data_IF_933201898915
#
_entry.id   IF_933201898915
#
_cell.length_a   1.000
_cell.length_b   1.000
_cell.length_c   1.000
_cell.angle_alpha   90.00
_cell.angle_beta   90.00
_cell.angle_gamma   90.00
#
_symmetry.space_group_name_H-M   'P 1'
#
loop_
_entity.id
_entity.type
_entity.pdbx_description
1 polymer ?
#
# COMPACT_ATOMS: atom_id res chain seq x y z
N UNK A 1 10.03 23.13 -6.06
CA UNK A 1 10.82 22.45 -6.38
C UNK A 1 10.45 21.02 -6.01
N UNK A 2 10.46 20.02 -7.02
CA UNK A 2 10.03 18.88 -6.30
C UNK A 2 10.63 18.05 -4.93
N UNK A 3 10.02 17.13 -4.45
CA UNK A 3 10.19 16.94 -2.80
C UNK A 3 12.29 15.75 -3.17
N UNK A 4 12.05 15.22 -4.86
CA UNK A 4 12.97 14.58 -5.48
C UNK A 4 14.29 15.48 -5.03
N UNK A 5 14.55 16.97 -5.77
CA UNK A 5 15.17 18.01 -5.97
C UNK A 5 15.61 18.69 -4.89
N UNK A 6 15.23 18.56 -3.95
CA UNK A 6 15.23 18.62 -2.36
C UNK A 6 16.12 17.64 -1.47
N UNK A 7 15.85 16.49 -1.67
CA UNK A 7 16.17 15.25 -1.10
C UNK A 7 17.27 15.04 -1.79
N UNK A 8 18.03 15.70 -3.21
CA UNK A 8 19.23 15.77 -3.76
C UNK A 8 20.21 16.66 -2.90
N UNK A 9 19.69 17.86 -2.61
CA UNK A 9 20.29 19.25 -2.30
C UNK A 9 20.50 19.18 -1.07
N UNK A 10 19.86 18.22 -0.28
CA UNK A 10 20.55 17.79 1.32
C UNK A 10 21.12 16.28 1.49
N UNK A 11 21.59 15.94 0.22
CA UNK A 11 22.46 14.33 0.31
C UNK A 11 21.90 13.22 0.63
N UNK A 12 20.26 13.33 0.36
CA UNK A 12 19.72 12.02 0.48
C UNK A 12 19.45 11.67 -1.09
N UNK A 13 19.21 9.94 -0.91
CA UNK A 13 19.56 9.52 -1.50
C UNK A 13 18.33 9.47 -2.06
N UNK A 14 17.73 9.74 -3.86
CA UNK A 14 16.34 9.39 -4.98
C UNK A 14 16.11 8.68 -5.51
N UNK A 15 15.54 7.33 -4.84
CA UNK A 15 14.66 6.45 -6.29
C UNK A 15 13.57 7.14 -6.74
N UNK A 16 13.67 7.72 -8.25
CA UNK A 16 12.22 8.08 -8.75
C UNK A 16 11.02 7.46 -8.09
N UNK A 17 11.10 6.02 -8.02
CA UNK A 17 10.10 4.63 -7.89
C UNK A 17 9.76 4.50 -6.57
N UNK A 18 9.29 5.72 -5.65
CA UNK A 18 9.30 5.47 -4.50
C UNK A 18 9.35 6.57 -3.30
N UNK A 19 9.62 7.63 -4.02
CA UNK A 19 9.41 9.26 -2.84
C UNK A 19 7.79 9.24 -2.76
N UNK A 20 6.95 8.87 -3.65
CA UNK A 20 5.28 8.94 -3.40
C UNK A 20 4.85 7.95 -1.75
N UNK A 21 5.54 6.73 -1.99
CA UNK A 21 5.47 5.77 -0.92
C UNK A 21 6.16 6.28 0.30
N UNK A 22 7.05 7.05 0.29
CA UNK A 22 7.66 7.46 1.62
C UNK A 22 6.86 8.86 2.06
N UNK A 23 6.43 9.58 1.32
CA UNK A 23 5.79 10.62 1.67
C UNK A 23 4.45 10.33 2.14
N UNK A 24 3.33 9.03 1.94
CA UNK A 24 2.20 8.92 1.66
C UNK A 24 2.69 7.91 3.11
N UNK A 25 3.71 7.58 3.18
CA UNK A 25 4.06 6.71 4.45
C UNK A 25 4.22 7.81 5.59
N UNK A 26 4.60 8.80 5.35
CA UNK A 26 4.65 9.42 6.14
C UNK A 26 3.93 10.34 6.88
N UNK A 27 3.02 10.11 6.10
CA UNK A 27 1.52 10.95 6.49
C UNK A 27 0.63 10.08 7.05
N UNK A 28 0.89 9.25 6.46
CA UNK A 28 -0.11 8.23 7.02
C UNK A 28 -0.12 7.72 8.41
N UNK A 29 1.15 8.00 9.04
CA UNK A 29 1.38 7.40 10.42
C UNK A 29 1.17 8.76 11.38
N UNK A 30 1.23 10.17 10.53
CA UNK A 30 1.07 11.04 11.51
C UNK A 30 -0.33 11.81 11.10
N UNK A 31 -1.47 11.16 10.63
CA UNK A 31 -3.09 11.55 10.27
C UNK A 31 -3.30 10.06 11.41
N UNK A 32 -2.81 9.22 11.94
CA UNK A 32 -3.25 7.75 12.37
C UNK A 32 -2.72 8.73 13.97
N UNK A 33 -1.76 9.40 14.48
CA UNK A 33 -1.28 9.98 15.52
C UNK A 33 -2.37 11.18 16.43
N UNK A 34 -3.81 11.80 15.06
CA UNK A 34 -3.92 12.39 15.47
C UNK A 34 -3.05 14.01 15.18
N UNK A 35 -2.06 14.01 15.42
CA UNK A 35 -1.33 15.06 15.51
C UNK A 35 -1.82 16.65 14.77
N UNK A 36 -1.31 17.50 15.56
CA UNK A 36 -1.07 18.58 14.61
C UNK A 36 0.27 18.50 13.94
N UNK A 37 1.08 17.88 14.20
CA UNK A 37 2.37 17.19 12.85
C UNK A 37 1.60 16.90 11.52
N UNK A 38 0.17 16.17 11.47
CA UNK A 38 -0.06 16.30 10.05
C UNK A 38 -0.20 17.60 9.54
N UNK A 39 -0.61 18.34 10.17
CA UNK A 39 -0.65 20.25 9.64
C UNK A 39 0.76 21.05 9.49
N UNK A 40 1.65 20.18 10.43
CA UNK A 40 3.13 20.97 10.76
C UNK A 40 4.27 20.10 9.22
N UNK A 41 3.55 18.43 8.55
CA UNK A 41 4.42 17.97 7.51
C UNK A 41 3.45 18.99 6.32
N UNK A 42 2.32 19.02 6.00
CA UNK A 42 1.54 20.14 4.96
C UNK A 42 2.64 21.44 5.08
N UNK A 43 2.79 22.20 5.93
CA UNK A 43 3.93 23.48 6.15
C UNK A 43 5.40 22.97 5.78
N UNK A 44 6.00 21.92 5.95
CA UNK A 44 7.30 21.51 5.46
C UNK A 44 7.41 21.08 4.27
N UNK A 45 6.29 20.52 3.74
CA UNK A 45 6.03 20.51 2.30
C UNK A 45 5.54 21.42 0.97
N UNK A 46 4.79 22.49 1.60
CA UNK A 46 4.93 23.44 0.86
C UNK A 46 6.24 24.65 0.84
N UNK A 47 7.19 24.49 2.14
CA UNK A 47 8.77 24.86 2.12
C UNK A 47 9.14 24.77 1.09
N UNK A 48 9.08 23.44 0.08
CA UNK A 48 9.72 22.52 -0.54
C UNK A 48 9.07 23.13 -2.06
N UNK A 49 7.85 23.26 -2.02
CA UNK A 49 7.34 23.38 -3.18
C UNK A 49 8.12 25.49 -3.43
N UNK A 50 7.49 26.01 -2.42
CA UNK A 50 8.24 27.68 -2.48
C UNK A 50 9.63 27.74 -2.63
N UNK A 51 10.32 27.01 -2.64
CA UNK A 51 12.04 27.22 -2.66
C UNK A 51 12.53 27.93 -1.26
N UNK A 52 11.49 27.95 -0.53
CA UNK A 52 11.94 28.97 0.65
C UNK A 52 12.57 28.35 1.38
N UNK A 53 14.06 27.70 1.93
CA UNK A 53 14.44 27.29 2.93
C UNK A 53 15.56 28.02 3.25
N UNK A 54 15.34 28.38 4.88
CA UNK A 54 16.44 29.14 5.46
C UNK A 54 16.93 28.43 6.67
N UNK A 55 17.94 28.34 7.20
CA UNK A 55 18.93 27.33 8.12
C UNK A 55 18.25 26.50 9.02
N UNK A 56 17.71 27.73 9.61
CA UNK A 56 16.26 26.69 11.07
C UNK A 56 15.28 25.43 9.87
N UNK A 57 15.30 26.06 8.92
CA UNK A 57 14.01 24.96 8.38
C UNK A 57 14.54 24.16 7.59
N UNK A 58 15.57 24.35 7.18
CA UNK A 58 16.11 23.11 6.77
C UNK A 58 16.79 22.02 6.88
N UNK A 59 17.10 22.23 8.78
CA UNK A 59 17.06 21.47 9.93
C UNK A 59 15.92 20.59 10.31
N UNK A 60 14.91 20.79 9.94
CA UNK A 60 13.23 21.17 10.27
C UNK A 60 12.93 20.09 9.32
N UNK A 61 13.08 20.17 8.17
CA UNK A 61 13.00 19.75 6.74
C UNK A 61 14.25 18.40 6.43
N UNK A 62 15.23 18.32 6.87
CA UNK A 62 16.08 17.25 6.55
C UNK A 62 15.70 16.12 7.47
N UNK A 63 15.30 15.87 8.90
CA UNK A 63 14.77 15.08 9.52
C UNK A 63 13.20 14.63 9.14
N UNK A 64 12.27 15.66 8.55
CA UNK A 64 10.56 14.77 7.87
C UNK A 64 11.51 14.21 6.49
N UNK A 65 12.31 15.05 5.51
CA UNK A 65 12.81 13.99 4.38
C UNK A 65 13.93 12.64 4.42
N UNK A 66 14.34 13.10 5.50
CA UNK A 66 15.10 11.59 6.18
C UNK A 66 14.56 10.72 6.51
N UNK A 67 13.27 10.62 7.04
CA UNK A 67 12.67 9.35 7.12
C UNK A 67 11.55 9.05 5.93
N UNK A 68 11.22 10.19 5.29
CA UNK A 68 10.18 10.02 3.86
C UNK A 68 12.05 8.83 3.20
N UNK A 69 13.05 9.19 2.99
CA UNK A 69 14.11 8.41 2.75
C UNK A 69 13.77 6.64 3.13
N UNK A 70 13.55 6.75 4.46
CA UNK A 70 13.68 5.08 5.06
C UNK A 70 12.77 4.61 4.65
N UNK A 71 11.43 5.65 4.07
CA UNK A 71 10.17 4.45 4.04
C UNK A 71 10.43 4.37 2.67
N UNK A 72 10.77 4.92 1.65
CA UNK A 72 11.19 4.98 0.29
C UNK A 72 12.01 3.66 0.05
N UNK A 73 13.23 3.27 0.64
CA UNK A 73 14.25 2.87 -0.01
C UNK A 73 15.05 2.08 1.59
N UNK A 74 14.63 1.36 2.43
CA UNK A 74 14.63 1.07 3.64
C UNK A 74 16.03 -0.05 3.18
N UNK A 75 16.65 -0.32 2.11
CA UNK A 75 17.38 -1.59 2.05
C UNK A 75 18.80 -0.28 1.71
N UNK A 76 18.88 0.63 1.16
CA UNK A 76 19.92 1.79 1.30
C UNK A 76 20.28 2.12 2.38
N UNK A 77 19.57 2.35 3.54
CA UNK A 77 19.81 2.59 4.76
C UNK A 77 20.21 0.90 6.12
N UNK A 78 20.23 -0.15 5.32
CA UNK A 78 20.80 -1.48 6.27
C UNK A 78 21.19 -1.03 7.68
N UNK A 79 21.90 -0.50 7.48
CA UNK A 79 23.16 -0.52 9.16
C UNK A 79 22.20 0.65 9.86
N UNK A 80 21.07 1.11 9.67
CA UNK A 80 20.26 1.84 10.57
C UNK A 80 19.37 0.56 11.11
N UNK A 81 19.00 -0.72 10.88
CA UNK A 81 18.06 -1.76 11.03
C UNK A 81 18.66 -3.19 11.91
N UNK A 82 18.40 -3.39 12.96
CA UNK A 82 18.99 -4.75 13.71
C UNK A 82 18.85 -5.96 12.95
N UNK A 83 17.56 -5.78 12.25
CA UNK A 83 17.71 -7.20 11.34
C UNK A 83 17.89 -6.78 10.17
N UNK A 84 18.66 -7.19 8.49
CA UNK A 84 19.07 -6.87 7.43
C UNK A 84 17.58 -7.20 6.60
N UNK A 85 16.78 -7.17 7.32
CA UNK A 85 15.03 -7.55 6.61
C UNK A 85 14.48 -6.21 6.21
N UNK A 86 14.37 -5.15 5.67
CA UNK A 86 13.82 -6.32 4.09
C UNK A 86 14.60 -5.36 3.08
N UNK A 87 14.21 -5.69 1.87
CA UNK A 87 14.37 -5.79 0.07
C UNK A 87 13.44 -4.81 -0.30
N UNK A 88 12.56 -4.27 0.68
CA UNK A 88 10.78 -3.65 0.44
C UNK A 88 10.72 -2.72 1.00
N UNK A 89 9.37 -1.67 0.79
CA UNK A 89 8.73 -0.88 1.11
C UNK A 89 7.86 -1.44 2.19
N UNK A 90 8.38 -2.31 3.24
CA UNK A 90 7.79 -2.45 4.64
C UNK A 90 7.43 -1.33 5.04
N UNK A 91 5.97 -0.39 5.33
CA UNK A 91 6.13 0.41 6.52
C UNK A 91 5.85 0.29 8.52
N UNK A 92 5.54 -1.37 8.40
CA UNK A 92 5.52 -1.57 9.91
C UNK A 92 6.68 -1.98 10.09
N UNK A 93 7.41 -2.34 9.65
CA UNK A 93 8.75 -3.08 10.29
C UNK A 93 9.70 -1.82 10.32
N UNK A 94 9.79 -0.80 9.26
CA UNK A 94 10.46 0.72 9.41
C UNK A 94 9.60 1.13 10.73
N UNK A 95 8.69 1.45 10.87
CA UNK A 95 7.82 2.28 11.44
C UNK A 95 8.06 1.79 13.17
N UNK A 96 8.73 0.27 12.89
CA UNK A 96 8.65 -0.21 14.53
C UNK A 96 10.41 0.12 14.81
N UNK A 97 11.15 -0.28 14.24
CA UNK A 97 12.27 0.30 14.25
C UNK A 97 12.95 1.79 14.16
N UNK A 98 12.38 2.75 13.35
CA UNK A 98 12.23 4.48 13.36
C UNK A 98 10.94 5.08 14.22
N UNK A 99 9.84 4.49 14.84
CA UNK A 99 8.77 5.03 15.44
C UNK A 99 9.66 6.20 17.11
N UNK A 100 8.92 7.25 16.52
CA UNK A 100 9.13 8.49 17.95
C UNK A 100 8.36 7.84 18.72
N UNK A 101 8.90 8.09 19.63
CA UNK A 101 7.90 8.08 20.98
C UNK A 101 6.79 8.01 21.42
N UNK A 102 5.87 8.59 20.80
CA UNK A 102 4.22 8.71 20.21
C UNK A 102 3.75 7.59 19.99
N UNK A 103 4.00 6.98 18.86
CA UNK A 103 4.02 5.81 17.79
C UNK A 103 4.26 4.92 18.93
N UNK A 104 5.18 4.66 19.90
CA UNK A 104 5.59 3.71 20.64
C UNK A 104 4.16 3.37 21.92
N UNK A 105 3.96 4.71 22.07
CA UNK A 105 2.84 4.95 23.38
C UNK A 105 1.69 4.50 22.50
N UNK A 106 1.40 4.34 21.18
CA UNK A 106 -0.08 4.23 20.86
C UNK A 106 0.49 2.97 20.27
N UNK A 107 1.54 2.02 20.85
CA UNK A 107 1.33 0.35 20.43
C UNK A 107 1.98 -0.06 19.21
N UNK A 108 2.54 0.58 18.32
CA UNK A 108 3.55 0.99 17.16
C UNK A 108 2.59 1.26 16.04
N UNK A 109 2.61 1.39 14.67
CA UNK A 109 2.10 0.88 13.79
C UNK A 109 1.36 -0.57 12.96
N UNK A 110 0.21 -0.90 12.90
CA UNK A 110 -0.04 -2.58 12.50
C UNK A 110 -0.97 -2.57 10.98
N UNK A 111 -0.50 -3.51 10.56
CA UNK A 111 -1.50 -3.67 9.55
C UNK A 111 -3.03 -3.76 9.84
N UNK A 112 -3.78 -3.76 9.30
CA UNK A 112 -5.53 -4.18 9.57
C UNK A 112 -5.62 -5.62 8.39
N UNK A 113 -5.84 -4.66 7.32
CA UNK A 113 -6.22 -5.81 6.32
C UNK A 113 -5.17 -5.40 4.51
N UNK A 114 -4.97 -6.21 3.72
CA UNK A 114 -3.95 -5.75 3.32
C UNK A 114 -5.48 -6.36 1.83
N UNK A 115 -5.76 -5.37 1.24
CA UNK A 115 -6.57 -6.12 -0.35
C UNK A 115 -6.17 -5.47 -1.42
N UNK A 116 -6.20 -6.04 -2.56
CA UNK A 116 -6.10 -6.16 -4.00
C UNK A 116 -7.39 -5.77 -4.68
N UNK A 117 -7.56 -5.23 -5.86
CA UNK A 117 -8.68 -5.22 -6.47
C UNK A 117 -8.63 -5.09 -7.90
N UNK A 118 -9.69 -4.93 -8.98
CA UNK A 118 -9.99 -4.38 -9.80
C UNK A 118 -11.26 -3.59 -9.93
N UNK A 119 -10.96 -2.34 -9.94
CA UNK A 119 -12.21 -1.63 -9.35
C UNK A 119 -12.06 -0.37 -10.91
N UNK A 120 -13.86 0.01 -11.37
CA UNK A 120 -14.23 0.77 -11.80
C UNK A 120 -14.00 2.65 -10.94
N UNK A 121 -14.67 3.59 -11.87
CA UNK A 121 -13.95 4.75 -10.93
C UNK A 121 -15.33 4.48 -10.03
N UNK A 122 -16.44 4.17 -10.50
CA UNK A 122 -17.64 4.41 -9.37
C UNK A 122 -17.81 3.30 -8.38
N UNK A 123 -17.24 1.97 -8.50
CA UNK A 123 -16.48 1.19 -7.55
C UNK A 123 -15.58 1.59 -6.37
N UNK A 124 -14.97 2.45 -6.93
CA UNK A 124 -13.64 3.14 -6.19
C UNK A 124 -14.29 4.41 -5.28
N UNK A 125 -15.53 4.40 -5.65
CA UNK A 125 -16.12 5.93 -5.20
C UNK A 125 -17.10 4.96 -4.38
N UNK A 126 -17.97 4.39 -4.33
CA UNK A 126 -18.76 3.31 -3.82
C UNK A 126 -18.49 2.58 -2.53
N UNK A 127 -16.90 2.13 -2.54
CA UNK A 127 -15.88 1.37 -1.47
C UNK A 127 -15.87 2.75 -0.52
N UNK A 128 -15.33 3.69 -0.80
CA UNK A 128 -14.45 4.83 -0.16
C UNK A 128 -15.63 5.47 0.71
N UNK A 129 -17.09 5.59 -0.37
CA UNK A 129 -18.45 5.75 0.58
C UNK A 129 -18.85 4.75 1.76
N UNK A 130 -19.24 3.74 1.39
CA UNK A 130 -19.49 2.56 2.35
C UNK A 130 -18.42 2.36 3.02
N UNK A 131 -17.09 2.92 3.13
CA UNK A 131 -16.20 2.43 4.08
C UNK A 131 -16.40 3.79 5.03
N UNK A 132 -16.67 5.10 4.67
CA UNK A 132 -17.24 6.05 5.75
C UNK A 132 -18.36 5.85 6.40
N UNK A 133 -19.34 5.07 6.11
CA UNK A 133 -20.72 4.55 6.75
C UNK A 133 -20.38 3.94 7.80
N UNK A 134 -19.30 2.41 7.78
CA UNK A 134 -19.07 1.66 8.45
C UNK A 134 -18.52 2.25 9.59
N UNK A 135 -17.62 3.10 9.41
CA UNK A 135 -17.14 3.63 10.38
C UNK A 135 -17.65 4.50 11.42
N UNK A 136 -18.43 4.98 11.08
CA UNK A 136 -19.74 6.04 11.45
C UNK A 136 -20.38 4.99 12.83
N UNK A 137 -21.11 4.04 11.87
CA UNK A 137 -21.78 2.90 12.57
C UNK A 137 -21.04 2.17 13.60
N UNK A 138 -20.34 2.53 14.13
CA UNK A 138 -19.68 1.85 15.49
C UNK A 138 -19.13 3.17 16.18
N UNK A 139 -20.15 3.11 17.30
CA UNK A 139 -20.54 4.44 17.89
C UNK A 139 -19.56 4.15 19.22
N UNK A 140 -19.21 2.72 19.69
CA UNK A 140 -18.16 2.53 20.77
C UNK A 140 -16.63 2.43 20.14
N UNK A 141 -16.67 2.35 18.75
CA UNK A 141 -15.11 2.19 18.40
C UNK A 141 -14.25 3.68 18.82
N UNK A 142 -13.37 3.43 19.50
CA UNK A 142 -11.66 4.18 19.98
C UNK A 142 -10.99 4.23 18.24
N UNK A 143 -10.80 3.65 17.42
CA UNK A 143 -10.29 3.89 16.39
C UNK A 143 -11.49 5.21 15.84
N UNK A 144 -11.04 6.58 15.84
CA UNK A 144 -11.72 7.61 15.23
C UNK A 144 -11.05 7.96 13.70
N UNK A 145 -9.65 7.36 13.30
CA UNK A 145 -9.30 7.51 11.88
C UNK A 145 -8.81 6.44 11.46
N UNK A 146 -8.87 6.22 10.45
CA UNK A 146 -9.06 5.14 9.41
C UNK A 146 -7.98 5.59 7.84
N UNK A 147 -6.68 4.54 7.94
CA UNK A 147 -5.97 5.27 6.87
C UNK A 147 -5.46 3.71 6.32
N UNK A 148 -5.16 4.07 4.90
CA UNK A 148 -5.07 3.27 3.66
C UNK A 148 -4.24 4.13 3.39
N UNK A 149 -2.98 3.05 2.55
CA UNK A 149 -2.07 3.66 1.27
C UNK A 149 -3.47 2.68 0.34
N UNK A 150 -3.21 3.49 -0.90
CA UNK A 150 -3.83 2.93 -2.05
C UNK A 150 -2.51 3.18 -3.13
N UNK A 151 -2.15 2.63 -4.11
CA UNK A 151 -1.23 1.85 -4.64
C UNK A 151 -1.69 1.54 -5.84
N UNK A 152 -0.94 1.61 -6.89
CA UNK A 152 -0.75 0.68 -8.21
C UNK A 152 0.49 0.72 -8.60
N UNK A 153 1.51 -0.30 -9.31
CA UNK A 153 2.55 -0.04 -9.47
C UNK A 153 3.76 0.74 -9.46
N UNK A 154 2.96 1.92 -10.23
CA UNK A 154 3.94 3.50 -10.46
C UNK A 154 3.56 4.57 -9.59
N UNK A 155 2.35 4.50 -8.68
CA UNK A 155 2.23 5.76 -7.34
C UNK A 155 1.29 4.55 -6.55
N UNK A 156 1.33 5.68 -5.22
CA UNK A 156 0.94 5.49 -3.93
C UNK A 156 0.24 6.86 -3.13
N UNK A 157 -0.67 6.67 -3.01
CA UNK A 157 -1.63 7.92 -2.60
C UNK A 157 -1.79 7.73 -0.99
N UNK A 158 -2.09 7.95 0.03
CA UNK A 158 -1.96 7.89 1.30
C UNK A 158 -3.85 8.89 1.53
N UNK A 159 -4.53 7.96 1.77
CA UNK A 159 -6.20 7.86 2.18
C UNK A 159 -6.58 8.04 3.31
N UNK A 160 -7.28 8.90 3.99
CA UNK A 160 -7.67 8.53 5.18
C UNK A 160 -8.95 9.38 5.79
N UNK A 161 -9.93 8.73 6.50
CA UNK A 161 -11.00 9.06 7.04
C UNK A 161 -10.72 9.33 8.42
N UNK A 162 -10.97 10.68 8.74
CA UNK A 162 -11.51 11.39 10.33
C UNK A 162 -13.19 11.33 10.40
N UNK A 163 -13.26 10.45 11.68
CA UNK A 163 -14.88 9.97 11.53
C UNK A 163 -15.66 10.53 12.14
N UNK A 164 -15.07 11.50 13.64
CA UNK A 164 -15.25 11.98 14.59
C UNK A 164 -15.93 13.33 13.65
N UNK A 165 -14.48 14.07 12.61
CA UNK A 165 -15.18 15.17 11.78
C UNK A 165 -15.68 15.15 10.56
N UNK A 166 -15.86 13.71 10.02
CA UNK A 166 -16.73 12.97 8.55
C UNK A 166 -15.93 13.90 7.33
N UNK A 167 -14.46 13.29 7.92
CA UNK A 167 -13.39 14.30 6.78
C UNK A 167 -12.61 13.38 5.73
N UNK A 168 -12.85 13.12 4.89
CA UNK A 168 -11.77 12.51 3.65
C UNK A 168 -9.93 13.41 3.60
N UNK A 169 -9.12 12.75 3.77
CA UNK A 169 -8.36 13.45 3.55
C UNK A 169 -7.18 12.63 2.50
N UNK A 170 -7.19 13.29 1.56
CA UNK A 170 -6.48 12.72 -0.03
C UNK A 170 -5.04 13.55 0.28
N UNK A 171 -3.78 12.51 0.66
CA UNK A 171 -2.10 13.05 -0.04
C UNK A 171 -1.85 12.15 -0.69
N UNK A 172 -1.12 13.42 -1.47
CA UNK A 172 -0.30 12.40 -2.76
C UNK A 172 0.48 13.76 -3.12
N UNK A 173 1.79 13.22 -3.32
CA UNK A 173 3.12 13.82 -3.71
C UNK A 173 3.15 14.93 -2.73
N UNK A 174 2.89 14.77 -1.83
CA UNK A 174 3.14 15.90 -0.87
C UNK A 174 2.51 16.88 -0.33
N UNK A 175 1.20 17.26 -1.63
CA UNK A 175 -0.12 17.83 -1.09
C UNK A 175 -1.27 17.02 -0.17
N UNK A 176 -1.31 17.35 0.71
CA UNK A 176 -2.98 16.95 1.40
C UNK A 176 -4.17 18.24 1.35
N UNK A 177 -5.24 17.27 0.62
CA UNK A 177 -6.45 17.83 0.64
C UNK A 177 -7.38 17.48 1.62
N UNK A 178 -8.47 17.97 2.21
CA UNK A 178 -9.52 16.86 3.09
C UNK A 178 -11.08 17.45 2.40
N UNK A 179 -11.79 16.76 2.59
CA UNK A 179 -13.00 16.78 1.82
C UNK A 179 -13.96 16.08 2.65
N UNK A 180 -15.36 17.16 2.45
CA UNK A 180 -16.42 16.18 3.51
C UNK A 180 -16.84 15.02 2.56
N UNK A 181 -18.20 14.91 2.78
CA UNK A 181 -19.11 13.94 2.35
C UNK A 181 -19.50 14.18 0.60
N UNK A 182 -20.22 15.39 0.92
CA UNK A 182 -20.94 16.29 -0.49
C UNK A 182 -19.56 16.37 -1.34
N UNK A 183 -18.06 17.30 -0.96
CA UNK A 183 -16.88 16.92 -1.96
C UNK A 183 -16.21 15.96 -2.55
N UNK A 184 -16.56 15.13 -1.56
CA UNK A 184 -15.79 13.41 -1.86
C UNK A 184 -16.22 12.98 -2.92
N UNK A 185 -17.32 13.03 -4.05
CA UNK A 185 -17.85 12.52 -5.42
C UNK A 185 -16.53 13.37 -6.34
N UNK A 186 -16.36 14.75 -6.25
CA UNK A 186 -15.45 15.69 -6.82
C UNK A 186 -13.62 15.14 -6.56
N UNK A 187 -13.52 14.81 -5.41
CA UNK A 187 -12.18 14.24 -5.29
C UNK A 187 -11.89 12.82 -5.28
N UNK A 188 -12.63 12.09 -5.32
CA UNK A 188 -12.48 10.86 -5.59
C UNK A 188 -11.95 11.46 -7.56
N UNK A 189 -12.81 12.01 -8.37
CA UNK A 189 -12.71 12.03 -9.80
C UNK A 189 -11.05 12.28 -9.79
N UNK A 190 -10.25 13.24 -9.02
CA UNK A 190 -9.18 14.09 -9.01
C UNK A 190 -8.36 13.20 -8.77
N UNK A 191 -8.77 11.77 -7.54
CA UNK A 191 -7.96 11.23 -7.08
C UNK A 191 -7.65 10.25 -7.82
N UNK A 192 -8.91 9.32 -8.59
CA UNK A 192 -8.48 8.78 -9.72
C UNK A 192 -8.05 9.22 -10.98
N UNK A 193 -8.00 10.00 -11.80
CA UNK A 193 -7.28 10.22 -12.57
C UNK A 193 -5.50 10.84 -12.25
N UNK A 194 -5.59 10.84 -11.09
CA UNK A 194 -4.05 10.79 -10.50
C UNK A 194 -3.07 9.33 -9.97
N UNK A 195 -4.23 8.30 -9.59
CA UNK A 195 -3.52 7.18 -9.96
C UNK A 195 -3.69 6.29 -11.48
N UNK A 196 -4.44 7.17 -12.48
CA UNK A 196 -4.72 6.33 -13.20
C UNK A 196 -4.20 6.78 -14.92
N UNK A 197 -3.86 6.49 -15.58
CA UNK A 197 -2.98 6.49 -16.86
C UNK A 197 -3.37 6.80 -18.15
N UNK A 198 -4.39 5.73 -18.65
CA UNK A 198 -4.93 5.71 -20.06
C UNK A 198 -6.47 5.91 -20.65
N UNK A 199 -7.30 5.16 -20.99
CA UNK A 199 -8.77 5.68 -22.00
C UNK A 199 -9.69 4.28 -21.07
N UNK A 200 -9.14 3.33 -20.33
CA UNK A 200 -10.42 2.54 -19.71
C UNK A 200 -10.68 2.41 -18.51
N UNK A 201 -12.11 2.97 -18.07
CA UNK A 201 -12.15 3.61 -16.72
C UNK A 201 -12.02 2.65 -15.41
N UNK A 202 -10.88 2.02 -15.34
CA UNK A 202 -10.74 0.62 -14.80
C UNK A 202 -9.60 0.27 -13.63
N UNK A 203 -9.10 0.66 -12.90
CA UNK A 203 -8.07 -0.01 -11.82
C UNK A 203 -7.67 -1.13 -11.19
N UNK A 204 -6.56 -1.35 -11.21
CA UNK A 204 -6.15 -2.47 -10.48
C UNK A 204 -5.51 -1.59 -9.26
N UNK A 205 -5.34 -1.80 -8.16
CA UNK A 205 -5.46 -1.92 -6.94
C UNK A 205 -4.79 -2.25 -5.98
N UNK A 206 -3.59 -1.82 -4.99
CA UNK A 206 -3.39 -2.18 -3.46
C UNK A 206 -4.29 -1.41 -2.69
N UNK A 207 -4.64 -1.92 -1.67
CA UNK A 207 -5.43 -1.13 -0.40
C UNK A 207 -4.85 -1.76 0.89
N UNK A 208 -3.86 -1.22 1.40
CA UNK A 208 -3.13 -1.57 2.77
C UNK A 208 -3.60 -0.63 3.60
N UNK A 209 -4.38 -1.35 5.04
CA UNK A 209 -4.90 -0.68 6.07
C UNK A 209 -4.33 -0.76 6.88
N UNK A 210 -4.08 0.76 7.38
CA UNK A 210 -3.18 0.57 8.75
C UNK A 210 -3.95 1.47 10.05
N UNK A 211 -3.61 1.24 11.18
CA UNK A 211 -4.02 1.50 12.44
C UNK A 211 -2.90 1.47 13.68
N UNK A 212 -3.04 2.54 14.79
CA UNK A 212 -2.17 1.97 15.89
C UNK A 212 -2.48 0.80 16.15
N UNK A 213 -1.82 0.05 16.77
CA UNK A 213 -1.68 -0.98 18.10
C UNK A 213 -2.47 -0.51 19.27
N UNK A 214 -3.29 0.38 19.56
CA UNK A 214 -4.18 0.70 20.66
C UNK A 214 -5.36 1.15 19.88
N UNK A 215 -5.54 0.75 18.98
CA UNK A 215 -6.94 1.13 17.99
C UNK A 215 -7.20 -0.15 16.98
N UNK A 216 -6.27 -1.33 17.11
CA UNK A 216 -5.96 -2.31 16.33
C UNK A 216 -7.36 -3.25 16.15
N UNK A 217 -8.33 -3.68 17.30
CA UNK A 217 -8.88 -4.44 17.70
C UNK A 217 -9.90 -3.67 16.81
N UNK A 218 -10.12 -2.77 16.92
CA UNK A 218 -11.42 -1.74 16.59
C UNK A 218 -11.46 -1.36 15.34
N UNK A 219 -10.41 -0.90 14.64
CA UNK A 219 -9.94 -0.79 13.29
C UNK A 219 -10.04 -2.27 12.49
N UNK A 220 -9.91 -3.48 13.01
CA UNK A 220 -10.39 -4.69 12.62
C UNK A 220 -11.65 -4.87 12.29
N UNK A 221 -11.89 -4.41 13.22
CA UNK A 221 -13.56 -5.09 13.45
C UNK A 221 -14.49 -4.43 12.68
N UNK A 222 -13.78 -2.83 12.45
CA UNK A 222 -14.90 -2.07 11.30
C UNK A 222 -14.12 -2.24 10.00
N UNK A 223 -13.55 -3.08 9.56
CA UNK A 223 -12.63 -3.12 8.31
C UNK A 223 -13.58 -4.74 7.55
N UNK A 224 -13.48 -4.92 8.35
CA UNK A 224 -14.05 -7.03 8.63
C UNK A 224 -15.60 -6.87 8.37
N UNK A 225 -16.75 -6.02 9.62
CA UNK A 225 -17.95 -5.77 8.98
C UNK A 225 -18.37 -4.70 7.59
N UNK A 226 -17.34 -3.88 7.35
CA UNK A 226 -17.35 -2.94 6.37
C UNK A 226 -17.14 -3.73 4.78
N UNK A 227 -16.65 -5.16 4.96
CA UNK A 227 -15.74 -5.76 3.54
C UNK A 227 -16.99 -7.17 3.81
N UNK A 228 -17.71 -7.49 4.15
CA UNK A 228 -18.80 -8.14 4.91
C UNK A 228 -20.19 -7.70 4.23
N UNK A 229 -20.23 -5.95 4.11
CA UNK A 229 -21.35 -5.25 3.64
C UNK A 229 -21.81 -5.67 2.15
N UNK A 230 -23.03 -6.15 1.74
CA UNK A 230 -23.45 -6.37 0.30
C UNK A 230 -22.16 -5.47 -0.83
N UNK A 231 -22.46 -4.26 -0.65
CA UNK A 231 -21.53 -3.31 -1.75
C UNK A 231 -20.58 -3.58 -1.68
N UNK A 232 -19.90 -4.03 -0.59
CA UNK A 232 -18.21 -4.16 -0.36
C UNK A 232 -17.86 -5.38 -1.28
N UNK A 233 -18.85 -6.52 -0.79
CA UNK A 233 -18.82 -7.98 -1.10
C UNK A 233 -18.97 -8.20 -2.65
N UNK A 234 -20.27 -7.41 -3.49
CA UNK A 234 -20.52 -7.35 -4.26
C UNK A 234 -19.74 -6.63 -5.31
N UNK A 235 -19.20 -5.02 -5.30
CA UNK A 235 -17.81 -5.08 -5.91
C UNK A 235 -16.63 -5.28 -5.54
N UNK A 236 -16.34 -6.17 -4.94
CA UNK A 236 -14.77 -7.04 -5.04
C UNK A 236 -14.57 -8.73 -5.30
N UNK A 237 -16.16 -8.90 -5.73
CA UNK A 237 -16.59 -10.45 -6.37
C UNK A 237 -15.59 -10.68 -7.53
N UNK A 238 -14.18 -11.71 -7.38
CA UNK A 238 -13.46 -12.30 -8.67
C UNK A 238 -14.75 -13.02 -9.60
N UNK A 239 -14.52 -12.04 -10.87
CA UNK A 239 -14.93 -13.14 -11.88
C UNK A 239 -13.61 -12.86 -12.66
N UNK A 240 -13.83 -13.69 -14.25
CA UNK A 240 -13.35 -14.14 -15.19
C UNK A 240 -12.71 -12.51 -16.26
N UNK A 241 -13.67 -11.54 -15.70
CA UNK A 241 -13.18 -10.38 -16.70
C UNK A 241 -12.40 -9.86 -15.36
N UNK A 242 -12.99 -9.35 -14.34
CA UNK A 242 -11.58 -8.69 -13.52
C UNK A 242 -10.49 -9.45 -13.05
N UNK A 243 -10.49 -10.53 -13.51
CA UNK A 243 -9.49 -11.99 -13.36
C UNK A 243 -8.28 -11.61 -14.51
N UNK A 244 -8.78 -11.79 -15.71
CA UNK A 244 -8.18 -11.61 -16.78
C UNK A 244 -7.53 -10.14 -17.55
N UNK A 245 -8.56 -8.94 -16.41
CA UNK A 245 -7.77 -7.10 -17.07
C UNK A 245 -6.56 -7.32 -16.50
N UNK A 246 -5.94 -6.70 -17.24
CA UNK A 246 -4.50 -6.25 -17.64
C UNK A 246 -4.65 -4.79 -17.47
N UNK A 247 -4.15 -4.24 -16.44
CA UNK A 247 -3.74 -2.90 -16.69
C UNK A 247 -2.66 -2.30 -17.61
N UNK A 248 -2.50 -1.10 -17.43
CA UNK A 248 -1.44 -0.34 -18.54
C UNK A 248 -0.07 -0.63 -17.87
N UNK A 249 0.33 -0.96 -17.00
CA UNK A 249 1.75 -1.86 -16.55
C UNK A 249 1.84 -3.08 -17.01
N UNK A 250 0.62 -3.77 -17.60
CA UNK A 250 1.25 -5.20 -18.18
C UNK A 250 0.85 -5.98 -16.95
N UNK A 251 0.50 -5.90 -15.97
CA UNK A 251 -0.05 -6.57 -14.86
C UNK A 251 -1.73 -6.89 -14.35
N UNK A 252 -1.93 -8.41 -14.35
CA UNK A 252 -3.33 -8.53 -13.66
C UNK A 252 -4.00 -8.64 -12.09
N UNK A 253 -4.78 -8.53 -11.75
CA UNK A 253 -5.25 -8.66 -10.49
C UNK A 253 -4.35 -10.25 -10.10
N UNK A 254 -3.88 -11.12 -10.28
CA UNK A 254 -3.47 -11.94 -9.34
C UNK A 254 -1.63 -11.59 -9.28
N UNK A 255 -1.13 -10.74 -9.54
CA UNK A 255 -0.10 -10.01 -9.29
C UNK A 255 0.17 -9.17 -7.98
N UNK A 256 -0.84 -8.63 -8.05
CA UNK A 256 -1.02 -7.55 -6.68
C UNK A 256 -1.42 -8.35 -5.42
N UNK A 257 -2.36 -9.61 -5.69
CA UNK A 257 -2.59 -10.37 -4.63
C UNK A 257 -1.55 -11.33 -4.39
N UNK A 258 -0.81 -11.65 -5.34
CA UNK A 258 0.35 -12.50 -4.81
C UNK A 258 1.27 -11.35 -3.88
N UNK A 259 1.35 -10.25 -4.34
CA UNK A 259 2.71 -8.95 -3.65
C UNK A 259 2.08 -9.17 -2.22
N UNK A 260 0.81 -9.03 -2.39
CA UNK A 260 0.45 -8.97 -1.08
C UNK A 260 0.02 -10.03 -0.24
N UNK A 261 0.10 -11.22 -0.56
CA UNK A 261 -0.07 -12.64 0.23
C UNK A 261 -1.60 -13.02 0.37
N UNK A 262 -2.30 -12.41 -0.37
CA UNK A 262 -3.91 -12.80 -0.32
C UNK A 262 -4.33 -14.27 -1.03
N UNK A 263 -4.03 -15.15 0.04
CA UNK A 263 -4.17 -16.53 -0.56
C UNK A 263 -5.15 -17.11 -0.93
N UNK A 264 -6.52 -16.64 -0.82
CA UNK A 264 -7.79 -16.79 -0.89
C UNK A 264 -8.03 -16.02 -2.66
N UNK A 265 -7.62 -15.32 -2.61
CA UNK A 265 -7.88 -14.64 -4.28
C UNK A 265 -6.91 -15.06 -4.97
N UNK A 266 -5.67 -14.99 -4.85
CA UNK A 266 -4.77 -16.16 -5.71
C UNK A 266 -5.01 -17.51 -5.82
N UNK A 267 -5.82 -17.98 -5.24
CA UNK A 267 -6.65 -19.35 -5.04
C UNK A 267 -7.76 -19.73 -6.07
N UNK A 268 -8.32 -18.49 -6.32
CA UNK A 268 -9.52 -17.83 -7.15
C UNK A 268 -8.89 -17.31 -8.42
N UNK A 269 -7.68 -16.68 -8.31
CA UNK A 269 -6.89 -15.77 -9.92
C UNK A 269 -6.86 -17.01 -10.22
N UNK A 270 -6.22 -17.77 -9.43
CA UNK A 270 -5.03 -19.07 -10.65
C UNK A 270 -6.13 -19.61 -11.55
N UNK A 271 -7.16 -19.77 -11.33
CA UNK A 271 -7.62 -20.67 -12.33
C UNK A 271 -7.98 -20.05 -13.17
N UNK A 272 -8.76 -18.70 -13.16
CA UNK A 272 -9.15 -17.77 -14.75
C UNK A 272 -8.03 -17.69 -15.39
N UNK A 273 -7.00 -17.47 -14.55
CA UNK A 273 -5.77 -17.09 -15.53
C UNK A 273 -4.81 -18.26 -15.81
N UNK A 274 -4.84 -19.28 -15.01
CA UNK A 274 -4.58 -20.88 -16.16
C UNK A 274 -5.79 -20.88 -17.47
N UNK A 275 -6.59 -20.44 -17.14
CA UNK A 275 -7.59 -20.67 -18.45
C UNK A 275 -7.82 -19.72 -19.20
N UNK A 276 -7.12 -18.64 -19.10
CA UNK A 276 -7.13 -17.51 -20.03
C UNK A 276 -5.57 -17.52 -21.09
N UNK A 277 -4.88 -18.61 -21.32
CA UNK A 277 -4.24 -19.20 -22.35
C UNK A 277 -2.45 -18.77 -21.67
N UNK A 278 -1.93 -18.33 -22.63
CA UNK A 278 -0.48 -17.89 -22.43
C UNK A 278 -0.32 -17.06 -21.93
N UNK A 279 -1.36 -15.72 -22.17
CA UNK A 279 -1.04 -14.58 -21.52
C UNK A 279 -1.14 -14.51 -20.05
N UNK A 280 -2.26 -15.63 -19.76
CA UNK A 280 -2.86 -15.71 -18.16
C UNK A 280 -1.78 -16.53 -17.75
N UNK A 281 -1.07 -17.86 -17.75
CA UNK A 281 0.05 -18.06 -17.73
C UNK A 281 1.52 -17.07 -17.14
N UNK A 282 1.34 -16.24 -18.57
CA UNK A 282 2.98 -15.26 -17.93
C UNK A 282 2.00 -14.33 -16.87
N UNK A 283 0.92 -13.90 -16.80
CA UNK A 283 0.48 -13.29 -15.48
C UNK A 283 0.87 -14.07 -13.97
N UNK A 284 0.57 -15.48 -14.04
CA UNK A 284 1.11 -16.26 -12.83
C UNK A 284 2.37 -16.26 -12.64
N UNK A 285 3.01 -16.36 -14.11
CA UNK A 285 4.41 -16.55 -13.41
C UNK A 285 5.29 -15.48 -13.06
N UNK A 286 4.31 -13.94 -13.52
CA UNK A 286 5.18 -12.84 -12.95
C UNK A 286 4.30 -12.62 -11.49
N UNK A 287 3.05 -13.22 -11.22
CA UNK A 287 2.45 -13.40 -9.65
C UNK A 287 3.79 -14.31 -8.83
N UNK A 288 4.02 -15.11 -9.32
CA UNK A 288 5.26 -15.52 -8.26
C UNK A 288 6.49 -15.43 -7.92
N UNK A 289 6.85 -14.07 -9.29
CA UNK A 289 8.09 -13.43 -8.95
C UNK A 289 7.96 -12.33 -7.85
N UNK A 290 6.75 -11.80 -7.91
CA UNK A 290 5.99 -10.76 -7.02
C UNK A 290 6.15 -11.11 -5.75
N UNK A 291 5.48 -12.74 -5.30
CA UNK A 291 5.54 -13.04 -4.25
C UNK A 291 6.62 -13.42 -3.65
N UNK A 292 7.67 -14.06 -4.44
CA UNK A 292 8.87 -14.23 -4.33
C UNK A 292 9.61 -12.88 -3.24
N UNK A 293 9.75 -12.08 -4.26
CA UNK A 293 10.38 -10.62 -3.79
C UNK A 293 9.52 -10.53 -2.46
N UNK A 294 8.10 -9.99 -2.40
CA UNK A 294 7.61 -9.77 -0.90
C UNK A 294 7.77 -10.97 0.02
N UNK A 295 8.11 -11.81 -0.26
CA UNK A 295 8.52 -13.08 0.44
C UNK A 295 6.90 -14.30 1.02
N UNK A 296 6.09 -14.16 0.28
CA UNK A 296 5.01 -14.54 0.70
C UNK A 296 4.80 -16.15 -0.10
N UNK A 297 5.58 -16.80 1.29
CA UNK A 297 5.76 -18.26 1.02
C UNK A 297 4.76 -19.01 0.90
N UNK A 298 3.51 -18.59 1.38
CA UNK A 298 2.27 -19.70 1.38
C UNK A 298 1.85 -19.10 -0.12
N UNK A 299 1.72 -18.43 -0.86
CA UNK A 299 1.19 -18.02 -2.18
C UNK A 299 2.48 -18.71 -3.17
N UNK A 300 3.62 -18.40 -2.78
CA UNK A 300 4.75 -19.50 -3.84
C UNK A 300 4.20 -20.94 -3.66
N UNK A 301 4.09 -21.47 -2.41
CA UNK A 301 3.22 -22.75 -1.99
C UNK A 301 2.59 -23.44 -3.08
N UNK A 302 1.38 -22.68 -3.06
CA UNK A 302 0.10 -22.65 -3.62
C UNK A 302 0.14 -22.48 -4.78
N UNK A 303 0.94 -22.00 -5.68
CA UNK A 303 1.19 -21.55 -7.22
C UNK A 303 2.09 -22.60 -7.90
N UNK A 304 2.82 -22.86 -7.19
CA UNK A 304 3.94 -24.50 -6.95
C UNK A 304 2.92 -25.65 -7.15
N UNK A 305 2.66 -25.74 -5.92
CA UNK A 305 1.21 -27.23 -6.24
C UNK A 305 -0.03 -27.13 -7.40
N UNK A 306 0.27 -25.96 -7.73
CA UNK A 306 -1.34 -25.87 -8.81
C UNK A 306 -0.72 -25.99 -9.90
N UNK A 307 0.35 -25.03 -10.38
CA UNK A 307 0.91 -25.34 -11.54
C UNK A 307 2.41 -25.55 -11.65
N UNK A 308 2.82 -26.34 -11.31
CA UNK A 308 4.35 -26.84 -11.42
C UNK A 308 5.43 -26.56 -12.35
N UNK A 309 4.33 -26.58 -14.09
CA UNK A 309 4.79 -26.16 -15.21
C UNK A 309 5.77 -24.98 -15.18
N UNK A 310 5.47 -23.67 -13.96
CA UNK A 310 5.83 -22.40 -14.09
C UNK A 310 7.21 -22.28 -13.20
N UNK A 311 7.33 -23.59 -12.81
CA UNK A 311 8.94 -23.32 -12.01
C UNK A 311 9.66 -23.44 -13.14
N UNK A 312 9.56 -24.01 -14.36
CA UNK A 312 10.14 -24.31 -15.38
C UNK A 312 10.74 -22.90 -16.27
N UNK A 313 9.71 -22.36 -16.20
CA UNK A 313 9.98 -20.51 -17.05
C UNK A 313 11.00 -20.11 -16.17
N UNK A 314 12.39 -19.87 -17.03
CA UNK A 314 13.61 -19.25 -17.15
C UNK A 314 13.94 -17.85 -16.07
N UNK A 315 13.25 -18.32 -14.46
CA UNK A 315 13.49 -17.27 -13.54
C UNK A 315 13.27 -17.96 -11.94
N UNK A 316 13.02 -19.34 -12.07
CA UNK A 316 13.10 -19.91 -10.55
C UNK A 316 14.04 -19.79 -9.74
N UNK A 317 15.60 -19.20 -10.18
CA UNK A 317 16.50 -18.81 -9.12
C UNK A 317 15.68 -18.26 -8.19
N UNK A 318 14.99 -16.79 -8.32
CA UNK A 318 14.42 -16.15 -7.47
C UNK A 318 13.56 -16.89 -6.12
N UNK A 319 12.53 -17.55 -6.45
CA UNK A 319 11.59 -18.06 -5.39
C UNK A 319 12.56 -18.66 -4.55
N UNK A 320 13.66 -19.93 -5.23
CA UNK A 320 14.39 -20.91 -4.32
C UNK A 320 15.42 -19.77 -3.37
N UNK A 321 15.98 -18.46 -4.08
CA UNK A 321 16.48 -17.79 -3.28
C UNK A 321 16.10 -17.47 -1.90
N UNK A 322 15.04 -17.15 -2.04
CA UNK A 322 13.61 -16.19 -1.09
C UNK A 322 13.83 -17.28 -0.20
N UNK A 323 13.08 -18.37 -0.22
CA UNK A 323 12.44 -19.19 0.48
C UNK A 323 14.15 -19.75 1.79
N UNK A 324 15.13 -20.34 0.82
CA UNK A 324 16.45 -20.41 1.85
C UNK A 324 16.95 -19.32 2.31
N UNK A 325 16.75 -17.88 1.97
CA UNK A 325 17.42 -17.17 2.72
C UNK A 325 16.87 -17.02 3.89
N UNK A 326 14.70 -17.11 4.12
CA UNK A 326 13.83 -17.31 5.08
C UNK A 326 14.20 -18.37 5.88
N UNK A 327 14.75 -19.74 5.57
CA UNK A 327 14.95 -20.53 6.15
C UNK A 327 13.38 -21.35 5.99
N UNK A 328 12.87 -21.31 4.86
CA UNK A 328 11.73 -22.34 4.59
C UNK A 328 11.83 -23.17 4.05
N UNK A 329 12.52 -24.57 4.49
CA UNK A 329 12.61 -25.20 4.33
C UNK A 329 11.30 -26.18 3.52
N UNK A 330 10.35 -26.09 3.58
CA UNK A 330 9.43 -26.78 2.86
C UNK A 330 9.20 -26.11 1.65
N UNK A 331 9.17 -25.00 1.47
CA UNK A 331 9.07 -24.22 0.29
C UNK A 331 10.23 -24.40 -0.17
N UNK A 332 11.65 -24.83 -0.34
CA UNK A 332 12.88 -24.99 -1.09
C UNK A 332 12.77 -26.63 -1.30
N UNK A 333 12.48 -27.62 -0.39
CA UNK A 333 11.82 -28.85 -1.14
C UNK A 333 10.88 -28.90 -2.31
N UNK A 334 9.85 -27.46 -2.28
CA UNK A 334 8.74 -27.69 -3.34
C UNK A 334 9.51 -27.47 -5.05
N UNK A 335 10.99 -26.60 -4.08
CA UNK A 335 11.47 -25.27 -5.85
C UNK A 335 12.40 -26.53 -6.23
N UNK A 336 13.22 -27.73 -5.75
CA UNK A 336 13.88 -28.34 -6.27
C UNK A 336 13.62 -29.69 -7.05
#
# INVERSE_FOLDING_TARGET
MRSVDVMREIGLSDHDDGVCFGLAATTLISFLLGDEKFKKLQTKHSMIDSGVITDIKREKLSKYLTRVALFQAPYLYRNKFPDPKPFFQDIVSVSESKGGKRLKKAGGLKSVADISGVYSRDDFRDMLLSLSYAARRDPGSAAKRYAMLVANETHTVMVGYDSDNRLWFFHDHGVTASYDHDELRGAIKKLYDRLYCNDRDTLALTLNFYALGSQLDDAKHVIESWFQRSVMSEMHQIDEEKATFINQDGFAWIVFAAENGELDAVRKLLKYSLAAGDEGVRQVEIALWRASISGQLAVIDLIVDTAPSIINASGIHFPLHVAAQRGALSTVEKLL
#
